data_IF_490700010232
#
_entry.id   IF_490700010232
#
_cell.length_a   1.000
_cell.length_b   1.000
_cell.length_c   1.000
_cell.angle_alpha   90.00
_cell.angle_beta   90.00
_cell.angle_gamma   90.00
#
_symmetry.space_group_name_H-M   'P 1'
#
loop_
_entity.id
_entity.type
_entity.pdbx_description
1 polymer ?
#
# COMPACT_ATOMS: atom_id res chain seq x y z
N UNK A 1 9.91 36.97 19.11
CA UNK A 1 10.01 36.04 18.43
C UNK A 1 8.78 35.39 17.24
N UNK A 2 8.77 35.78 15.79
CA UNK A 2 8.14 35.25 15.30
C UNK A 2 8.46 34.37 14.17
N UNK A 3 9.68 33.48 13.62
CA UNK A 3 10.25 32.77 12.65
C UNK A 3 10.39 31.43 13.19
N UNK A 4 9.61 30.82 14.19
CA UNK A 4 9.87 29.10 14.06
C UNK A 4 8.64 28.34 13.12
N UNK A 5 7.60 29.33 12.67
CA UNK A 5 6.24 28.76 12.08
C UNK A 5 6.51 28.47 10.56
N UNK A 6 7.19 29.09 10.41
CA UNK A 6 7.54 28.86 8.45
C UNK A 6 8.30 27.53 7.99
N UNK A 7 9.30 27.08 8.94
CA UNK A 7 9.80 25.68 8.15
C UNK A 7 9.30 24.78 8.77
N UNK A 8 8.53 24.78 9.79
CA UNK A 8 7.42 23.73 10.15
C UNK A 8 6.60 23.68 9.09
N UNK A 9 6.32 24.62 8.34
CA UNK A 9 4.86 24.57 7.57
C UNK A 9 5.49 23.99 6.43
N UNK A 10 6.61 24.05 5.37
CA UNK A 10 7.83 23.99 4.95
C UNK A 10 7.64 22.79 4.49
N UNK A 11 8.49 22.54 5.70
CA UNK A 11 8.55 20.59 5.69
C UNK A 11 7.34 19.62 5.33
N UNK A 12 6.11 20.39 5.94
CA UNK A 12 4.56 19.87 6.29
C UNK A 12 4.50 19.63 4.27
N UNK A 13 4.47 20.70 3.69
CA UNK A 13 4.16 20.83 2.25
C UNK A 13 5.05 20.20 1.52
N UNK A 14 6.12 20.07 2.28
CA UNK A 14 7.27 18.53 1.29
C UNK A 14 6.79 17.64 1.54
N UNK A 15 6.25 17.27 2.19
CA UNK A 15 5.56 15.97 3.10
C UNK A 15 4.40 15.33 2.33
N UNK A 16 3.79 16.55 1.89
CA UNK A 16 2.42 16.10 1.53
C UNK A 16 2.55 16.36 0.09
N UNK A 17 3.96 17.00 -0.24
CA UNK A 17 4.07 17.12 -2.11
C UNK A 17 4.72 15.63 -2.53
N UNK A 18 5.46 14.89 -1.85
CA UNK A 18 6.50 13.74 -1.64
C UNK A 18 5.84 12.57 -1.48
N UNK A 19 4.53 12.02 -2.34
CA UNK A 19 3.58 10.63 -2.34
C UNK A 19 4.60 9.47 -1.44
N UNK A 20 3.73 9.49 -0.23
CA UNK A 20 4.36 8.28 0.57
C UNK A 20 5.21 7.46 0.10
N UNK A 21 6.85 7.92 0.58
CA UNK A 21 7.44 6.38 0.37
C UNK A 21 6.97 5.16 1.14
N UNK A 22 6.69 4.06 0.83
CA UNK A 22 6.48 2.58 1.71
C UNK A 22 7.50 2.15 1.83
N UNK A 23 8.25 1.31 2.69
CA UNK A 23 9.17 0.71 2.52
C UNK A 23 8.41 -0.46 2.79
N UNK A 24 9.27 -1.36 1.93
CA UNK A 24 8.36 -2.66 1.98
C UNK A 24 9.04 -3.64 3.59
N UNK A 25 7.86 -4.32 4.02
CA UNK A 25 8.10 -4.90 5.19
C UNK A 25 7.84 -6.42 5.07
N UNK A 26 8.81 -7.03 5.47
CA UNK A 26 8.24 -8.76 5.80
C UNK A 26 7.45 -8.67 6.78
N UNK A 27 6.56 -8.77 6.76
CA UNK A 27 5.59 -8.87 7.54
C UNK A 27 5.59 -9.92 8.56
N UNK A 28 5.94 -10.20 9.66
CA UNK A 28 5.52 -11.12 10.59
C UNK A 28 4.41 -10.50 11.70
N UNK A 29 3.49 -11.10 11.20
CA UNK A 29 2.05 -10.55 11.61
C UNK A 29 1.74 -11.63 13.12
N UNK A 30 2.44 -11.31 14.08
CA UNK A 30 2.01 -12.04 15.04
C UNK A 30 1.52 -11.19 16.38
N UNK A 31 0.37 -10.76 16.62
CA UNK A 31 0.03 -9.60 17.13
C UNK A 31 -1.86 -9.99 17.30
N UNK A 32 -2.50 -11.00 17.97
CA UNK A 32 -2.98 -10.95 19.26
C UNK A 32 -4.96 -10.58 18.34
N UNK A 33 -6.06 -11.64 18.85
CA UNK A 33 -7.43 -11.67 18.68
C UNK A 33 -7.78 -10.58 19.24
N UNK A 34 -9.25 -10.50 19.09
CA UNK A 34 -9.90 -9.72 19.32
C UNK A 34 -11.22 -9.65 18.25
N UNK A 35 -11.71 -10.45 19.03
CA UNK A 35 -13.54 -10.90 17.91
C UNK A 35 -14.01 -10.18 17.12
N UNK A 36 -13.36 -8.93 16.93
CA UNK A 36 -13.95 -7.73 16.75
C UNK A 36 -13.44 -7.89 14.77
N UNK A 37 -15.17 -8.30 14.04
CA UNK A 37 -15.10 -8.35 12.84
C UNK A 37 -14.10 -7.36 11.89
N UNK A 38 -13.80 -7.75 10.95
CA UNK A 38 -12.75 -6.69 10.05
C UNK A 38 -13.34 -5.58 9.44
N UNK A 39 -12.92 -4.62 9.46
CA UNK A 39 -13.38 -3.34 8.62
C UNK A 39 -12.92 -3.26 7.32
N UNK A 40 -14.05 -2.44 6.85
CA UNK A 40 -13.68 -2.64 5.69
C UNK A 40 -12.21 -1.48 5.28
N UNK A 41 -11.67 -0.50 6.26
CA UNK A 41 -10.65 -0.11 6.17
C UNK A 41 -9.55 -0.45 6.69
N UNK A 42 -9.60 -1.45 7.74
CA UNK A 42 -8.80 -2.35 8.05
C UNK A 42 -8.48 -3.44 7.00
N UNK A 43 -9.17 -3.36 6.14
CA UNK A 43 -9.04 -4.72 5.01
C UNK A 43 -8.32 -3.79 3.66
N UNK A 44 -8.54 -2.93 3.58
CA UNK A 44 -7.93 -1.93 2.34
C UNK A 44 -6.54 -1.48 3.16
N UNK A 45 -6.31 -1.21 4.17
CA UNK A 45 -5.09 -0.92 4.84
C UNK A 45 -3.63 -2.46 4.91
N UNK A 46 -4.35 -3.73 5.37
CA UNK A 46 -3.58 -5.11 4.65
C UNK A 46 -3.21 -4.84 3.58
N UNK A 47 -4.22 -5.06 2.41
CA UNK A 47 -4.24 -5.19 0.92
C UNK A 47 -3.13 -4.01 0.56
N UNK A 48 -3.19 -2.65 0.65
CA UNK A 48 -2.00 -2.03 0.64
C UNK A 48 -0.32 -2.81 1.18
N UNK A 49 -0.94 -2.65 2.11
CA UNK A 49 0.76 -3.30 2.52
C UNK A 49 1.22 -4.16 1.55
N UNK A 50 0.88 -5.12 1.68
CA UNK A 50 0.63 -6.48 0.52
C UNK A 50 1.17 -5.71 -0.64
N UNK A 51 0.33 -4.95 -1.62
CA UNK A 51 0.23 -4.30 -2.80
C UNK A 51 1.85 -3.50 -2.89
N UNK A 52 2.27 -2.61 -1.26
CA UNK A 52 3.58 -2.27 -1.40
C UNK A 52 4.23 -3.42 -1.54
N UNK A 53 4.59 -4.48 -0.47
CA UNK A 53 5.38 -5.72 -0.69
C UNK A 53 5.29 -6.03 -2.19
N UNK A 54 4.14 -6.78 -2.90
CA UNK A 54 4.25 -6.58 -4.27
C UNK A 54 4.87 -6.29 -5.17
N UNK A 55 4.87 -4.80 -5.55
CA UNK A 55 5.29 -3.53 -6.30
C UNK A 55 6.71 -4.17 -5.92
N UNK A 56 7.66 -4.28 -4.88
CA UNK A 56 8.88 -4.27 -4.37
C UNK A 56 9.32 -5.29 -4.60
N UNK A 57 9.18 -6.20 -4.84
CA UNK A 57 9.36 -7.72 -5.16
C UNK A 57 9.91 -8.11 -6.70
N UNK A 58 8.36 -7.21 -7.22
CA UNK A 58 8.38 -6.98 -8.66
C UNK A 58 9.25 -6.34 -9.50
N UNK A 59 10.10 -4.98 -8.54
CA UNK A 59 10.74 -4.10 -8.92
C UNK A 59 12.27 -4.64 -8.45
N UNK A 60 12.72 -5.82 -7.63
CA UNK A 60 13.76 -6.09 -6.95
C UNK A 60 14.54 -4.47 -5.98
N UNK A 61 13.31 -3.68 -5.26
CA UNK A 61 13.47 -2.36 -4.52
C UNK A 61 13.16 -2.91 -3.12
N UNK A 62 13.83 -1.91 -2.16
CA UNK A 62 13.31 -2.17 -0.57
C UNK A 62 12.44 -0.75 -0.64
N UNK A 63 11.94 -0.03 -1.44
CA UNK A 63 10.74 0.74 -1.40
C UNK A 63 10.38 1.24 -2.74
N UNK A 64 9.04 1.64 -2.97
CA UNK A 64 8.64 1.93 -3.67
C UNK A 64 7.33 3.30 -3.43
N UNK A 65 7.02 4.57 -4.43
CA UNK A 65 6.01 5.22 -3.86
C UNK A 65 5.24 4.62 -4.63
N UNK A 66 3.71 4.65 -3.65
CA UNK A 66 2.75 4.34 -4.77
C UNK A 66 1.80 5.59 -4.80
N UNK A 67 0.96 5.70 -5.81
CA UNK A 67 -0.65 6.29 -6.19
C UNK A 67 -1.46 5.86 -6.36
N UNK A 68 -2.67 5.59 -4.98
CA UNK A 68 -3.58 4.61 -5.44
C UNK A 68 -5.00 5.26 -6.30
N UNK A 69 -4.98 5.08 -7.51
CA UNK A 69 -6.47 5.36 -7.86
C UNK A 69 -7.34 4.86 -7.89
N UNK A 70 -7.44 3.16 -7.48
CA UNK A 70 -8.84 2.72 -6.80
C UNK A 70 -8.23 1.94 -5.66
N UNK A 71 -9.36 1.94 -4.96
CA UNK A 71 -9.24 1.37 -3.10
C UNK A 71 -10.68 0.57 -2.98
N UNK A 72 -10.99 -0.09 -3.41
CA UNK A 72 -12.23 -0.37 -3.10
C UNK A 72 -12.26 -1.73 -2.41
N UNK A 73 -13.03 -2.13 -1.26
CA UNK A 73 -13.41 -3.21 -0.44
C UNK A 73 -14.90 -3.92 -0.36
N UNK A 74 -15.22 -4.85 -1.14
CA UNK A 74 -16.86 -6.12 -0.80
C UNK A 74 -16.43 -6.65 0.11
N UNK A 75 -17.72 -6.44 1.25
CA UNK A 75 -17.27 -8.04 1.98
C UNK A 75 -17.64 -9.07 1.23
N UNK A 76 -17.57 -10.23 1.11
CA UNK A 76 -18.31 -12.02 1.21
C UNK A 76 -19.14 -11.90 1.84
N UNK A 77 -20.19 -11.68 2.39
CA UNK A 77 -20.70 -12.66 3.50
C UNK A 77 -21.21 -13.78 3.27
N UNK A 78 -20.84 -14.58 2.28
CA UNK A 78 -20.96 -16.20 2.05
C UNK A 78 -19.77 -17.06 2.69
N UNK A 79 -18.80 -16.42 2.22
CA UNK A 79 -17.27 -16.65 2.69
C UNK A 79 -16.84 -16.05 3.98
N UNK A 80 -17.19 -15.00 4.64
CA UNK A 80 -16.60 -13.94 5.42
C UNK A 80 -15.40 -13.57 5.42
N UNK A 81 -15.48 -12.68 4.08
CA UNK A 81 -13.72 -11.96 4.03
C UNK A 81 -14.19 -10.75 3.17
N UNK A 82 -13.13 -9.97 2.90
CA UNK A 82 -13.23 -8.83 1.68
C UNK A 82 -12.11 -9.52 0.63
N UNK A 83 -12.98 -9.10 -0.27
CA UNK A 83 -12.03 -8.86 -1.26
C UNK A 83 -11.75 -7.22 -1.53
N UNK A 84 -10.83 -7.09 -1.84
CA UNK A 84 -9.90 -5.79 -2.14
C UNK A 84 -9.71 -5.16 -3.08
N UNK A 85 -10.11 -4.41 -4.27
CA UNK A 85 -9.62 -4.50 -5.38
C UNK A 85 -8.90 -2.87 -5.12
N UNK A 86 -7.09 -2.75 -5.83
CA UNK A 86 -6.21 -2.05 -5.60
C UNK A 86 -5.75 -1.49 -7.11
N UNK A 87 -6.10 -0.55 -7.37
CA UNK A 87 -5.43 -0.30 -8.76
C UNK A 87 -4.25 1.06 -8.34
N UNK A 88 -3.60 0.90 -9.78
CA UNK A 88 -3.05 2.86 -9.78
C UNK A 88 -1.64 2.52 -10.57
N UNK A 89 -0.38 3.96 -9.82
CA UNK A 89 0.83 3.45 -10.28
C UNK A 89 1.83 3.27 -9.30
N UNK A 90 3.02 3.11 -9.64
CA UNK A 90 3.76 3.11 -8.49
C UNK A 90 5.10 3.75 -9.30
N UNK A 91 6.39 4.34 -8.40
CA UNK A 91 7.69 4.08 -8.87
C UNK A 91 8.77 3.21 -7.65
N UNK A 92 9.36 2.48 -8.42
CA UNK A 92 10.76 1.85 -8.08
C UNK A 92 11.38 2.80 -7.09
N UNK A 93 12.00 2.89 -5.57
CA UNK A 93 12.91 3.42 -5.49
C UNK A 93 14.35 2.84 -5.35
N UNK A 94 15.38 3.04 -5.61
CA UNK A 94 16.92 2.06 -5.16
C UNK A 94 16.72 2.75 -3.95
N UNK A 95 18.23 2.64 -3.14
CA UNK A 95 19.30 2.25 -2.26
C UNK A 95 19.56 3.70 -2.04
N UNK A 96 20.11 4.49 -2.76
CA UNK A 96 20.34 5.79 -3.02
C UNK A 96 18.81 6.71 -2.98
N UNK A 97 17.95 6.44 -2.99
CA UNK A 97 16.49 7.54 -3.24
C UNK A 97 15.95 7.52 -4.56
N UNK A 98 16.40 6.90 -5.51
CA UNK A 98 16.48 7.64 -7.32
C UNK A 98 14.98 6.84 -7.46
N UNK A 99 14.17 7.58 -7.82
CA UNK A 99 12.94 7.10 -8.47
C UNK A 99 12.83 6.23 -10.12
N UNK A 100 12.81 5.46 -10.02
CA UNK A 100 12.83 4.99 -10.91
C UNK A 100 11.25 4.81 -11.95
N UNK A 101 11.22 4.09 -13.04
CA UNK A 101 9.80 4.04 -14.17
C UNK A 101 9.03 4.34 -13.39
N UNK A 102 7.48 4.97 -13.95
CA UNK A 102 6.38 4.70 -13.32
C UNK A 102 6.13 3.16 -14.05
N UNK A 103 5.21 2.83 -12.97
CA UNK A 103 4.88 1.18 -13.48
C UNK A 103 3.42 1.34 -13.19
N UNK A 104 2.57 0.55 -13.60
CA UNK A 104 1.02 0.40 -13.15
C UNK A 104 1.06 -0.87 -12.49
N UNK A 105 0.07 -1.22 -11.67
CA UNK A 105 -0.58 -2.03 -11.14
C UNK A 105 -1.78 -2.10 -11.06
N UNK A 106 -2.55 -3.67 -10.83
CA UNK A 106 -4.10 -3.78 -10.77
C UNK A 106 -3.79 -5.24 -9.98
N UNK A 107 -4.62 -4.95 -8.42
CA UNK A 107 -4.60 -6.13 -7.56
C UNK A 107 -5.70 -6.43 -7.09
N UNK A 108 -6.29 -7.95 -6.95
CA UNK A 108 -7.48 -8.18 -6.19
C UNK A 108 -7.07 -8.88 -5.54
N UNK A 109 -7.36 -8.24 -3.96
CA UNK A 109 -6.87 -9.17 -2.88
C UNK A 109 -7.93 -9.65 -1.90
N UNK A 110 -7.79 -11.28 -1.33
CA UNK A 110 -8.82 -11.45 -0.43
C UNK A 110 -8.14 -11.03 0.67
N UNK A 111 -8.86 -10.71 1.82
CA UNK A 111 -8.61 -10.14 2.82
C UNK A 111 -9.23 -11.05 4.27
N UNK A 112 -8.93 -11.91 4.94
CA UNK A 112 -9.99 -13.02 5.67
C UNK A 112 -10.17 -12.25 6.47
N UNK A 113 -10.67 -12.18 7.96
CA UNK A 113 -10.69 -11.96 9.19
C UNK A 113 -9.81 -12.23 10.46
N UNK A 114 -9.24 -12.94 9.92
CA UNK A 114 -7.64 -13.28 10.98
C UNK A 114 -6.51 -12.38 10.26
N UNK A 115 -6.98 -11.47 9.02
CA UNK A 115 -6.14 -10.67 8.27
C UNK A 115 -4.84 -11.38 7.29
N UNK A 116 -5.23 -12.97 7.38
CA UNK A 116 -4.55 -13.43 6.17
C UNK A 116 -5.01 -12.90 4.61
N UNK A 117 -4.28 -13.47 3.57
CA UNK A 117 -4.53 -12.84 2.64
C UNK A 117 -4.01 -13.70 1.04
N UNK A 118 -5.24 -13.58 0.12
CA UNK A 118 -4.82 -14.58 -0.76
C UNK A 118 -4.43 -13.45 -2.22
N UNK A 119 -3.66 -13.38 -3.49
CA UNK A 119 -3.80 -12.57 -4.67
C UNK A 119 -4.83 -13.68 -5.33
N UNK A 120 -6.08 -12.77 -5.71
CA UNK A 120 -6.81 -13.11 -7.03
C UNK A 120 -6.47 -12.79 -7.96
N UNK A 121 -6.00 -11.53 -8.18
CA UNK A 121 -5.56 -11.15 -9.06
C UNK A 121 -3.83 -10.48 -9.00
N UNK A 122 -2.95 -10.57 -9.43
CA UNK A 122 -2.05 -9.43 -9.24
C UNK A 122 -0.94 -9.33 -10.79
N UNK A 123 -1.57 -8.34 -11.06
CA UNK A 123 -1.56 -7.50 -12.43
C UNK A 123 -0.19 -6.25 -12.29
N UNK A 124 0.72 -6.17 -12.82
CA UNK A 124 1.98 -5.54 -12.30
C UNK A 124 2.36 -5.44 -13.95
N UNK A 125 2.57 -4.33 -14.48
CA UNK A 125 3.07 -3.74 -15.82
C UNK A 125 3.46 -2.62 -16.27
N UNK A 126 4.89 -2.70 -16.72
CA UNK A 126 5.65 -1.52 -17.00
C UNK A 126 4.71 -0.63 -18.29
N UNK A 127 4.27 0.46 -17.95
CA UNK A 127 4.69 1.43 -18.67
C UNK A 127 5.72 2.07 -19.51
N UNK A 128 6.64 1.54 -20.15
CA UNK A 128 8.30 2.49 -20.92
C UNK A 128 7.59 3.65 -21.06
#
# INVERSE_FOLDING_TARGET
MKRFTSLLLVFACLLICVGCVAGCSKSNSGGSSSDAKMTESRAIEIAKQNAVNACCDYSGTTSVRINYGTEQAKYDYKEDFYVVTLSGYYFPVNQYGEIGTKRRFDMKIRVMNSGEIVFLQNHIEYKG
#
